data_IF_481749277451
#
_entry.id   IF_481749277451
#
_cell.length_a   1.000
_cell.length_b   1.000
_cell.length_c   1.000
_cell.angle_alpha   90.00
_cell.angle_beta   90.00
_cell.angle_gamma   90.00
#
_symmetry.space_group_name_H-M   'P 1'
#
loop_
_entity.id
_entity.type
_entity.pdbx_description
1 polymer ?
#
# COMPACT_ATOMS: atom_id res chain seq x y z
N UNK A 1 10.09 -1.92 7.97
CA UNK A 1 8.64 -2.18 6.97
C UNK A 1 9.33 -1.00 5.95
N UNK A 2 9.24 0.16 6.48
CA UNK A 2 9.25 1.88 5.57
C UNK A 2 10.25 1.64 4.42
N UNK A 3 11.79 1.26 5.47
CA UNK A 3 12.97 1.42 5.12
C UNK A 3 13.05 0.12 3.56
N UNK A 4 12.62 -0.92 3.85
CA UNK A 4 12.86 -1.69 2.99
C UNK A 4 11.84 -1.65 1.76
N UNK A 5 10.74 -0.54 2.14
CA UNK A 5 9.82 -0.31 0.90
C UNK A 5 10.41 0.48 0.44
N UNK A 6 11.09 2.06 0.94
CA UNK A 6 11.91 2.56 0.21
C UNK A 6 13.40 1.99 -0.67
N UNK A 7 13.90 0.97 -0.32
CA UNK A 7 15.22 0.33 -1.05
C UNK A 7 14.24 -0.33 -2.59
N UNK A 8 13.25 -0.76 -2.18
CA UNK A 8 12.21 -1.34 -3.20
C UNK A 8 11.76 0.25 -4.27
N UNK A 9 10.96 0.82 -4.15
CA UNK A 9 10.38 2.52 -4.65
C UNK A 9 11.91 2.97 -5.19
N UNK A 10 12.64 3.04 -5.35
CA UNK A 10 14.03 3.32 -5.88
C UNK A 10 14.66 2.59 -6.71
N UNK A 11 14.54 1.27 -6.11
CA UNK A 11 14.97 0.03 -7.80
C UNK A 11 13.61 0.51 -8.89
N UNK A 12 12.96 0.62 -8.49
CA UNK A 12 11.56 0.70 -9.37
C UNK A 12 11.69 1.95 -10.15
N UNK A 13 12.06 2.98 -9.19
CA UNK A 13 12.12 4.36 -10.30
C UNK A 13 13.24 4.13 -11.01
N UNK A 14 14.30 3.78 -10.52
CA UNK A 14 15.42 3.45 -11.55
C UNK A 14 15.34 2.82 -12.63
N UNK A 15 14.68 1.61 -12.47
CA UNK A 15 14.21 0.74 -13.54
C UNK A 15 12.92 1.02 -14.42
N UNK A 16 11.99 1.80 -14.22
CA UNK A 16 10.74 2.41 -14.36
C UNK A 16 9.51 1.66 -14.72
N UNK A 17 9.66 0.57 -13.81
CA UNK A 17 9.08 -0.51 -13.66
C UNK A 17 7.62 -0.44 -12.39
N UNK A 18 6.30 -0.55 -12.71
CA UNK A 18 5.21 -0.40 -12.06
C UNK A 18 5.63 -1.33 -10.24
N UNK A 19 4.91 -1.13 -9.60
CA UNK A 19 4.69 -1.24 -8.32
C UNK A 19 3.10 -1.55 -8.27
N UNK A 20 2.61 -3.13 -7.97
CA UNK A 20 1.45 -3.58 -7.95
C UNK A 20 1.25 -3.77 -6.17
N UNK A 21 0.53 -3.21 -5.29
CA UNK A 21 -0.02 -3.16 -4.05
C UNK A 21 -0.67 -4.76 -4.39
N UNK A 22 -0.32 -5.59 -3.40
CA UNK A 22 -1.61 -6.86 -3.02
C UNK A 22 -1.76 -6.91 -1.78
N UNK A 23 -2.84 -7.17 -0.94
CA UNK A 23 -3.58 -7.05 0.16
C UNK A 23 -4.45 -8.23 -0.13
N UNK A 24 -4.30 -8.86 1.16
CA UNK A 24 -5.01 -10.04 1.50
C UNK A 24 -5.72 -9.93 2.99
N UNK A 25 -6.97 -10.51 3.24
CA UNK A 25 -7.42 -10.54 4.28
C UNK A 25 -6.63 -11.38 5.42
N UNK A 26 -6.19 -12.19 5.26
CA UNK A 26 -5.32 -12.98 5.91
C UNK A 26 -3.87 -12.68 6.83
N UNK A 27 -3.64 -10.80 5.72
CA UNK A 27 -2.52 -10.25 6.29
C UNK A 27 -2.73 -8.91 7.12
N UNK A 28 -4.06 -8.71 7.23
CA UNK A 28 -4.17 -7.24 7.98
C UNK A 28 -3.90 -7.21 9.00
N UNK A 29 -3.54 -5.80 8.92
CA UNK A 29 -2.64 -5.47 10.71
C UNK A 29 -3.81 -5.62 11.97
N UNK A 30 -3.63 -5.77 12.75
CA UNK A 30 -4.78 -6.11 13.59
C UNK A 30 -5.39 -4.68 14.21
N UNK A 31 -4.76 -3.85 14.51
CA UNK A 31 -4.89 -2.21 14.57
C UNK A 31 -5.50 -1.56 13.38
N UNK A 32 -5.71 -1.99 12.29
CA UNK A 32 -6.40 -1.69 11.25
C UNK A 32 -7.99 -2.64 11.79
N UNK A 33 -8.28 -3.48 11.34
CA UNK A 33 -9.50 -4.70 12.25
C UNK A 33 -10.04 -4.17 13.73
N UNK A 34 -9.24 -3.79 14.54
CA UNK A 34 -9.79 -2.89 15.66
C UNK A 34 -10.36 -1.65 15.35
N UNK A 35 -9.54 -0.96 14.68
CA UNK A 35 -10.18 0.47 13.87
C UNK A 35 -11.14 0.34 13.38
N UNK A 36 -11.65 -0.39 12.75
CA UNK A 36 -12.18 -1.02 11.54
C UNK A 36 -14.20 -1.73 12.44
N UNK A 37 -13.96 -2.32 13.72
CA UNK A 37 -14.64 -2.98 14.50
C UNK A 37 -15.08 -4.15 14.08
N UNK A 38 -13.68 -5.03 13.28
CA UNK A 38 -13.74 -6.16 12.77
C UNK A 38 -13.97 -6.55 11.50
N UNK A 39 -14.86 -4.87 10.73
CA UNK A 39 -15.18 -5.07 9.31
C UNK A 39 -13.82 -5.36 8.44
N UNK A 40 -13.76 -6.61 7.54
CA UNK A 40 -12.87 -6.90 6.99
C UNK A 40 -12.57 -6.15 5.50
N UNK A 41 -13.78 -5.94 5.05
CA UNK A 41 -13.82 -4.77 3.89
C UNK A 41 -13.23 -3.77 3.86
N UNK A 42 -13.51 -2.54 4.98
CA UNK A 42 -13.18 -1.76 5.78
C UNK A 42 -11.89 -1.36 5.48
N UNK A 43 -11.19 -2.64 6.55
CA UNK A 43 -10.00 -2.70 6.63
C UNK A 43 -8.84 -3.04 5.66
N UNK A 44 -9.62 -3.51 4.56
CA UNK A 44 -8.64 -4.18 3.53
C UNK A 44 -8.84 -2.77 2.56
N UNK A 45 -9.31 -2.18 2.40
CA UNK A 45 -9.43 -1.08 1.67
C UNK A 45 -8.68 0.19 2.22
N UNK A 46 -8.79 0.33 3.77
CA UNK A 46 -7.78 1.13 4.43
C UNK A 46 -6.40 0.48 4.49
N UNK A 47 -5.99 -0.54 4.46
CA UNK A 47 -4.92 -1.50 4.40
C UNK A 47 -4.23 -0.84 3.39
N UNK A 48 -5.06 -1.03 1.51
CA UNK A 48 -4.23 -0.69 0.61
C UNK A 48 -4.18 1.43 0.60
N UNK A 49 -5.40 1.64 0.97
CA UNK A 49 -5.32 3.55 1.15
C UNK A 49 -3.41 3.51 1.86
N UNK A 50 -3.59 3.19 3.12
CA UNK A 50 -2.37 3.16 3.71
C UNK A 50 -0.46 2.84 2.77
N UNK A 51 -0.82 1.90 2.07
CA UNK A 51 0.81 1.58 0.93
C UNK A 51 0.69 2.54 0.07
N UNK A 52 -0.40 2.63 -0.42
CA UNK A 52 -1.10 3.96 -1.35
C UNK A 52 -0.20 5.27 -1.02
N UNK A 53 -0.65 5.72 0.47
CA UNK A 53 0.34 6.60 0.81
C UNK A 53 1.51 6.82 1.08
N UNK A 54 2.15 5.51 1.58
CA UNK A 54 3.88 5.17 1.58
C UNK A 54 3.89 5.73 0.67
N UNK A 55 4.16 4.68 -0.77
CA UNK A 55 4.55 5.04 -1.78
C UNK A 55 4.23 6.57 -2.17
N UNK A 56 3.22 6.92 -2.42
CA UNK A 56 3.51 8.24 -2.16
C UNK A 56 4.28 9.28 -1.83
N UNK A 57 4.18 8.85 -0.40
CA UNK A 57 5.12 10.02 0.63
C UNK A 57 6.88 9.77 0.65
N UNK A 58 7.05 8.18 -0.13
CA UNK A 58 8.40 8.12 -1.55
C UNK A 58 8.48 8.19 -2.94
N UNK A 59 7.51 9.40 -3.19
CA UNK A 59 7.38 10.41 -3.69
C UNK A 59 7.85 9.13 -5.56
N UNK A 60 7.09 8.46 -5.01
CA UNK A 60 6.43 7.23 -6.44
C UNK A 60 5.40 7.59 -6.79
N UNK A 61 5.54 7.84 -8.01
CA UNK A 61 4.53 8.38 -9.49
C UNK A 61 3.05 7.43 -9.41
N UNK A 62 2.35 7.67 -8.80
CA UNK A 62 1.07 6.90 -9.05
C UNK A 62 -0.10 7.91 -10.10
N UNK A 63 -0.13 6.94 -11.14
CA UNK A 63 -0.91 7.20 -12.22
C UNK A 63 -2.11 6.38 -11.91
N UNK A 64 -3.37 7.45 -11.69
CA UNK A 64 -4.65 6.66 -11.94
C UNK A 64 -5.21 6.44 -12.60
N UNK A 65 -5.86 4.73 -13.35
CA UNK A 65 -5.74 4.76 -14.73
C UNK A 65 -7.68 4.71 -14.04
N UNK A 66 -8.57 5.49 -14.35
CA UNK A 66 -10.12 5.25 -14.25
C UNK A 66 -10.86 5.10 -15.30
N UNK A 67 -11.19 3.71 -15.70
CA UNK A 67 -12.04 3.43 -16.98
C UNK A 67 -13.68 4.29 -16.61
#
# INVERSE_FOLDING_TARGET
>A
GQERVGEIVEKAKRKKVAIRIGINSGSIDKKILKKNNGNIVNSMVESALENVRLLESLKFNISYYWN
#
